data_IF_657267985358
#
_entry.id   IF_657267985358
#
_cell.length_a   1.000
_cell.length_b   1.000
_cell.length_c   1.000
_cell.angle_alpha   90.00
_cell.angle_beta   90.00
_cell.angle_gamma   90.00
#
_symmetry.space_group_name_H-M   'P 1'
#
loop_
_entity.id
_entity.type
_entity.pdbx_description
1 polymer ?
#
# COMPACT_ATOMS: atom_id res chain seq x y z
N UNK A 1 10.53 -14.05 -12.58
CA UNK A 1 10.94 -12.78 -12.49
C UNK A 1 10.24 -12.03 -11.39
N UNK A 2 11.41 -11.48 -10.15
CA UNK A 2 10.31 -10.34 -9.59
C UNK A 2 11.52 -8.91 -10.03
N UNK A 3 10.84 -8.15 -10.62
CA UNK A 3 11.89 -6.97 -10.60
C UNK A 3 11.37 -6.00 -9.93
N UNK A 4 12.44 -5.55 -8.72
CA UNK A 4 12.50 -4.52 -7.43
C UNK A 4 12.88 -3.25 -8.60
N UNK A 5 12.08 -2.03 -8.38
CA UNK A 5 12.44 -0.59 -8.97
C UNK A 5 12.57 -0.07 -7.28
N UNK A 6 14.01 0.88 -7.74
CA UNK A 6 14.44 1.55 -6.64
C UNK A 6 13.73 2.88 -6.49
N UNK A 7 12.69 3.44 -5.60
CA UNK A 7 12.06 4.82 -5.51
C UNK A 7 13.10 5.59 -4.39
N UNK A 8 13.97 6.38 -5.06
CA UNK A 8 14.64 7.69 -3.95
C UNK A 8 13.05 8.23 -2.74
N UNK A 9 14.06 8.33 -1.55
CA UNK A 9 12.73 8.26 -0.27
C UNK A 9 12.57 9.71 -0.43
N UNK A 10 12.65 10.44 -0.92
CA UNK A 10 12.39 12.06 -1.32
C UNK A 10 11.17 12.25 -2.00
N UNK A 11 11.05 11.12 -2.83
CA UNK A 11 10.02 11.25 -3.93
C UNK A 11 8.90 10.48 -3.06
N UNK A 12 8.72 9.24 -2.04
CA UNK A 12 8.14 9.05 -1.47
C UNK A 12 7.56 9.82 -0.31
N UNK A 13 8.16 10.28 0.14
CA UNK A 13 7.42 11.70 0.94
C UNK A 13 6.90 12.76 0.40
N UNK A 14 6.96 13.28 -0.84
CA UNK A 14 6.36 14.82 -1.24
C UNK A 14 4.92 13.63 -1.70
N UNK A 15 5.48 12.55 -2.15
CA UNK A 15 4.02 11.74 -2.52
C UNK A 15 3.18 11.75 -1.25
N UNK A 16 3.38 10.87 -0.01
CA UNK A 16 2.54 11.02 0.85
C UNK A 16 2.25 12.05 1.56
N UNK A 17 3.02 13.76 1.42
CA UNK A 17 2.59 14.48 1.38
C UNK A 17 1.35 15.61 1.06
N UNK A 18 1.16 15.00 -0.11
CA UNK A 18 0.29 15.53 -1.02
C UNK A 18 -1.15 13.89 -0.36
N UNK A 19 -0.69 13.25 0.24
CA UNK A 19 -2.09 12.35 0.61
C UNK A 19 -2.28 11.94 -0.72
N UNK A 20 -1.00 11.46 -1.46
CA UNK A 20 -1.01 10.08 -2.28
C UNK A 20 -0.54 8.87 -1.96
N UNK A 21 -0.62 7.28 -2.78
CA UNK A 21 -0.26 6.41 -2.54
C UNK A 21 0.93 6.21 -3.47
N UNK A 22 1.59 5.39 -3.82
CA UNK A 22 2.52 4.80 -4.87
C UNK A 22 1.60 4.10 -5.95
N UNK A 23 0.39 3.93 -5.21
CA UNK A 23 -0.08 2.82 -6.04
C UNK A 23 -1.32 4.04 -7.08
N UNK A 24 -1.33 4.88 -6.20
CA UNK A 24 -2.53 6.21 -6.52
C UNK A 24 -1.51 6.84 -7.68
N UNK A 25 -0.18 7.47 -7.63
CA UNK A 25 0.33 8.22 -8.28
C UNK A 25 0.48 6.74 -9.89
N UNK A 26 0.84 5.89 -9.63
CA UNK A 26 1.34 5.10 -10.98
C UNK A 26 -0.18 4.98 -11.46
N UNK A 27 -1.13 4.90 -11.13
CA UNK A 27 -2.30 4.71 -11.33
C UNK A 27 -3.46 6.04 -12.37
N UNK A 28 -2.90 7.15 -11.73
CA UNK A 28 -3.09 8.44 -12.14
C UNK A 28 -2.33 8.85 -13.45
N UNK A 29 -1.39 8.35 -13.66
CA UNK A 29 -0.24 8.40 -14.69
C UNK A 29 -0.50 7.19 -16.05
N UNK A 30 -1.14 6.36 -15.81
CA UNK A 30 -0.81 5.23 -16.42
C UNK A 30 -3.04 5.43 -16.97
N UNK A 31 -3.40 5.49 -17.81
CA UNK A 31 -4.42 4.73 -18.05
C UNK A 31 -5.21 3.24 -17.97
N UNK A 32 -4.95 3.01 -16.95
CA UNK A 32 -4.99 1.41 -16.39
C UNK A 32 -6.18 1.51 -16.19
N UNK A 33 -6.66 -0.27 -16.85
CA UNK A 33 -8.07 -0.62 -16.42
C UNK A 33 -8.44 -0.35 -15.03
N UNK A 34 -9.94 0.03 -14.73
CA UNK A 34 -9.90 0.36 -13.15
C UNK A 34 -9.89 -1.19 -12.73
N UNK A 35 -10.20 -2.22 -13.28
CA UNK A 35 -10.34 -3.66 -12.55
C UNK A 35 -8.38 -3.88 -12.10
N UNK A 36 -7.79 -3.66 -13.18
CA UNK A 36 -6.13 -3.80 -12.32
C UNK A 36 -6.03 -2.74 -11.41
N UNK A 37 -6.67 -1.63 -10.97
CA UNK A 37 -6.22 -0.90 -9.93
C UNK A 37 -6.59 -1.57 -9.33
N UNK A 38 -7.62 -2.17 -9.07
CA UNK A 38 -8.63 -2.57 -7.69
C UNK A 38 -7.82 -4.26 -7.13
N UNK A 39 -7.08 -4.72 -8.67
CA UNK A 39 -6.72 -6.27 -7.74
C UNK A 39 -4.80 -5.60 -7.23
N UNK A 40 -4.52 -4.66 -7.96
CA UNK A 40 -3.11 -3.94 -7.21
C UNK A 40 -3.84 -3.70 -5.87
N UNK A 41 -4.52 -2.96 -5.55
CA UNK A 41 -4.91 -2.88 -4.14
C UNK A 41 -4.85 -3.74 -3.18
N UNK A 42 -5.98 -4.53 -3.96
CA UNK A 42 -6.37 -5.76 -3.08
C UNK A 42 -4.67 -6.46 -2.86
N UNK A 43 -3.64 -6.87 -3.45
CA UNK A 43 -2.46 -7.46 -3.47
C UNK A 43 -1.81 -6.97 -2.53
N UNK A 44 -1.72 -5.31 -2.36
CA UNK A 44 -1.05 -4.94 -1.42
C UNK A 44 -2.10 -4.43 -0.01
N UNK A 45 -3.12 -4.79 0.27
CA UNK A 45 -3.55 -4.82 1.28
C UNK A 45 -3.39 -6.58 2.09
N UNK A 46 -3.08 -7.30 0.99
CA UNK A 46 -3.07 -8.42 1.78
C UNK A 46 -1.43 -8.85 1.61
N UNK A 47 -0.56 -8.39 1.43
CA UNK A 47 0.70 -8.57 1.44
C UNK A 47 1.05 -7.46 3.03
N UNK A 48 -0.13 -6.44 3.29
CA UNK A 48 0.69 -5.62 4.68
C UNK A 48 -0.07 -6.23 5.78
N UNK A 49 -1.32 -6.90 5.20
CA UNK A 49 -1.95 -8.25 6.30
C UNK A 49 -0.85 -9.28 6.65
N UNK A 50 0.12 -9.84 6.02
CA UNK A 50 0.94 -10.78 6.23
C UNK A 50 2.16 -10.51 6.66
N UNK A 51 2.65 -9.31 6.57
CA UNK A 51 3.85 -8.06 7.02
C UNK A 51 3.22 -7.99 8.69
N UNK A 52 1.74 -7.61 8.66
CA UNK A 52 1.48 -7.30 10.04
C UNK A 52 1.80 -8.72 10.90
N UNK A 53 0.63 -9.83 10.26
CA UNK A 53 0.89 -10.89 11.06
C UNK A 53 2.11 -11.83 11.11
N UNK A 54 3.35 -10.96 10.66
CA UNK A 54 4.82 -11.78 11.24
C UNK A 54 5.18 -10.41 12.08
N UNK A 55 4.71 -9.61 11.87
CA UNK A 55 5.87 -8.60 13.32
C UNK A 55 5.36 -8.43 14.31
N UNK A 56 4.08 -9.17 15.01
CA UNK A 56 3.34 -8.44 16.18
C UNK A 56 2.39 -8.79 16.58
N UNK A 57 2.10 -9.27 17.24
CA UNK A 57 0.33 -10.09 18.14
C UNK A 57 0.00 -9.07 18.89
N UNK A 58 -0.18 -7.55 18.18
CA UNK A 58 -0.92 -6.81 18.88
C UNK A 58 -2.71 -7.36 19.07
N UNK A 59 -2.36 -6.93 20.73
CA UNK A 59 -3.41 -7.48 21.21
C UNK A 59 -4.91 -7.02 20.29
N UNK A 60 -5.51 -6.86 20.00
CA UNK A 60 -6.76 -6.27 19.32
C UNK A 60 -7.43 -6.38 20.02
N UNK A 61 -7.76 -5.85 21.44
CA UNK A 61 -9.06 -6.41 22.00
C UNK A 61 -10.01 -5.61 20.93
N UNK A 62 -11.35 -5.93 20.63
CA UNK A 62 -12.10 -5.53 19.49
C UNK A 62 -13.15 -4.75 20.85
N UNK A 63 -12.93 -4.34 21.62
CA UNK A 63 -13.83 -3.48 22.51
C UNK A 63 -13.01 -2.40 23.53
N UNK A 64 -12.23 -1.99 22.80
CA UNK A 64 -11.35 -0.99 23.82
C UNK A 64 -12.12 0.46 23.28
N UNK A 65 -12.75 0.72 23.30
CA UNK A 65 -13.66 2.17 22.32
C UNK A 65 -14.73 2.32 23.38
N UNK A 66 -15.26 1.34 24.20
CA UNK A 66 -16.41 2.01 25.02
C UNK A 66 -16.04 1.84 26.69
#
# INVERSE_FOLDING_TARGET
>A
MSTSVYIPERLVEEINRRGLGLVDLITSMLEIDPKTVVEARVELAEKYLKEASIGEKLPVSPFSFL
#
